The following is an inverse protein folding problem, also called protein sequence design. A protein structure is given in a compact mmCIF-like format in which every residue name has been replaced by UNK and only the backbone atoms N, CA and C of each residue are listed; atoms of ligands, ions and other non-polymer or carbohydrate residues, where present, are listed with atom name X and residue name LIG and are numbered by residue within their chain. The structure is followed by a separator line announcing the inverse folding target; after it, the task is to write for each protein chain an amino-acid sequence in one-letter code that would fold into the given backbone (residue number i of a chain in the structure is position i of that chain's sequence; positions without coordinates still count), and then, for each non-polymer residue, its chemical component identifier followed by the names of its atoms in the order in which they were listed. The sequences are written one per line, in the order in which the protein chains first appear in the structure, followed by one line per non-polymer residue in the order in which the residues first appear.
data_IF_889189674550
#
_entry.id   IF_889189674550
#
_cell.length_a   1.000
_cell.length_b   1.000
_cell.length_c   1.000
_cell.angle_alpha   90.00
_cell.angle_beta   90.00
_cell.angle_gamma   90.00
#
_symmetry.space_group_name_H-M   'P 1'
#
loop_
_entity.id
_entity.type
_entity.pdbx_description
1 polymer ?
#
# COMPACT_ATOMS: atom_id res chain seq x y z
N UNK A 1 30.68 19.80 24.86
CA UNK A 1 29.15 19.68 24.45
C UNK A 1 29.29 18.73 23.66
N UNK A 2 29.06 17.08 23.71
CA UNK A 2 29.00 16.39 22.46
C UNK A 2 27.86 17.13 21.78
N UNK A 3 28.02 17.17 20.37
CA UNK A 3 27.23 17.42 19.20
C UNK A 3 26.90 15.95 19.11
N UNK A 4 25.33 15.85 19.53
CA UNK A 4 24.83 14.13 19.16
C UNK A 4 25.13 14.23 17.48
N UNK A 5 25.58 13.18 17.06
CA UNK A 5 25.80 13.22 15.45
C UNK A 5 24.29 11.99 15.67
N UNK A 6 23.00 12.69 15.20
CA UNK A 6 21.83 11.75 14.35
C UNK A 6 22.12 10.49 13.78
N UNK A 7 22.25 9.74 14.52
CA UNK A 7 22.26 8.31 13.94
C UNK A 7 21.52 8.02 12.58
N UNK A 8 22.07 7.93 11.26
CA UNK A 8 21.75 7.87 10.04
C UNK A 8 20.54 7.27 9.94
N UNK A 9 19.22 7.33 9.70
CA UNK A 9 18.37 6.67 9.48
C UNK A 9 18.37 5.96 7.96
N UNK A 10 18.61 4.25 8.12
CA UNK A 10 19.01 3.62 6.52
C UNK A 10 17.70 3.03 6.74
N UNK A 11 16.36 3.62 5.62
CA UNK A 11 15.15 3.01 5.07
C UNK A 11 15.75 1.60 4.07
N UNK A 12 14.79 0.32 5.04
CA UNK A 12 14.54 -0.55 4.54
C UNK A 12 13.02 -1.44 3.75
N UNK A 13 13.01 -2.28 3.68
CA UNK A 13 11.62 -2.93 3.20
C UNK A 13 11.84 -4.41 3.13
N UNK A 14 10.94 -5.50 3.94
CA UNK A 14 11.01 -6.69 3.65
C UNK A 14 9.49 -6.81 3.80
N UNK A 15 9.47 -8.75 3.86
CA UNK A 15 7.80 -8.93 3.89
C UNK A 15 8.16 -10.62 4.32
N UNK A 16 7.42 -10.89 5.28
CA UNK A 16 6.90 -12.46 6.10
C UNK A 16 5.93 -12.97 4.41
N UNK A 17 6.48 -13.53 3.25
CA UNK A 17 6.00 -14.30 2.51
C UNK A 17 5.05 -15.67 3.01
N UNK A 18 4.36 -15.63 2.98
CA UNK A 18 3.23 -16.66 2.81
C UNK A 18 2.62 -17.44 1.58
N UNK A 19 1.93 -18.46 2.09
CA UNK A 19 0.97 -18.92 1.22
C UNK A 19 0.54 -20.10 1.73
N UNK A 20 -0.70 -20.87 1.14
CA UNK A 20 -1.57 -21.60 2.13
C UNK A 20 -0.89 -22.82 2.15
N UNK A 21 -0.77 -23.45 3.08
CA UNK A 21 -0.14 -25.21 3.52
C UNK A 21 -1.53 -25.92 4.16
N UNK A 22 -1.26 -27.22 4.36
CA UNK A 22 -2.05 -27.82 5.05
C UNK A 22 -2.18 -27.94 5.70
N UNK A 23 -1.80 -27.58 6.97
CA UNK A 23 -1.80 -27.02 8.23
C UNK A 23 -1.21 -25.73 8.71
N UNK A 24 -1.77 -25.24 7.64
CA UNK A 24 -2.17 -23.50 8.65
C UNK A 24 -0.94 -22.88 7.39
N UNK A 25 -0.42 -21.63 6.96
CA UNK A 25 0.60 -20.86 6.25
C UNK A 25 1.86 -21.57 6.57
N UNK A 26 2.51 -21.72 5.56
CA UNK A 26 3.89 -21.91 4.94
C UNK A 26 4.61 -20.34 4.69
N UNK A 27 5.53 -19.82 5.35
CA UNK A 27 6.67 -18.92 5.14
C UNK A 27 7.79 -18.96 4.22
N UNK A 28 8.57 -18.30 3.69
CA UNK A 28 9.70 -18.35 3.02
C UNK A 28 10.57 -17.74 4.07
N UNK A 29 12.23 -18.51 4.28
CA UNK A 29 12.58 -17.68 4.79
C UNK A 29 14.25 -17.78 3.87
N UNK A 30 14.74 -16.80 4.18
CA UNK A 30 16.46 -17.06 3.35
C UNK A 30 17.49 -17.00 4.10
N UNK A 31 18.32 -18.33 3.65
CA UNK A 31 19.71 -18.45 4.09
C UNK A 31 21.04 -16.97 3.11
N UNK A 32 21.43 -16.37 4.24
CA UNK A 32 22.57 -15.17 3.96
C UNK A 32 23.85 -15.90 4.96
N UNK A 33 24.47 -16.53 3.64
CA UNK A 33 25.73 -17.33 3.64
C UNK A 33 27.06 -16.33 4.41
N UNK A 34 27.06 -15.25 3.88
CA UNK A 34 27.87 -14.50 4.75
C UNK A 34 27.62 -13.88 6.10
N UNK A 35 26.58 -14.28 6.74
CA UNK A 35 26.05 -14.41 8.23
C UNK A 35 25.79 -15.70 8.99
N UNK A 36 26.03 -16.50 7.89
CA UNK A 36 25.12 -18.54 8.28
C UNK A 36 24.00 -17.53 9.09
N UNK A 37 23.28 -17.17 8.56
CA UNK A 37 21.75 -16.87 9.34
C UNK A 37 20.44 -16.60 8.47
N UNK A 38 19.38 -17.11 9.08
CA UNK A 38 18.16 -17.08 8.36
C UNK A 38 17.06 -15.90 9.04
N UNK A 39 16.82 -15.43 7.79
CA UNK A 39 15.79 -14.46 8.17
C UNK A 39 14.33 -14.51 6.87
N UNK A 40 13.56 -13.14 7.31
CA UNK A 40 13.26 -12.72 5.64
C UNK A 40 13.74 -12.11 4.91
N UNK A 41 13.14 -12.50 3.98
CA UNK A 41 13.76 -11.33 2.69
C UNK A 41 13.57 -9.72 2.48
N UNK A 42 14.36 -9.12 2.66
CA UNK A 42 14.63 -7.93 2.92
C UNK A 42 15.42 -6.86 2.58
N UNK A 43 15.58 -5.91 1.78
CA UNK A 43 16.83 -4.94 1.68
C UNK A 43 16.35 -3.38 1.76
N UNK A 44 17.91 -2.47 1.43
CA UNK A 44 17.66 -1.15 1.74
C UNK A 44 16.69 -0.45 0.45
N UNK A 45 16.12 0.97 0.96
CA UNK A 45 16.00 0.99 -0.22
C UNK A 45 16.73 1.97 -1.15
N UNK A 46 16.48 1.77 -2.36
CA UNK A 46 17.49 2.65 -3.54
C UNK A 46 17.03 4.28 -2.93
N UNK A 47 17.95 5.16 -3.72
CA UNK A 47 17.79 6.73 -3.31
C UNK A 47 16.54 6.90 -4.61
N UNK A 48 15.34 7.43 -3.21
CA UNK A 48 14.39 7.98 -3.74
C UNK A 48 13.15 6.51 -4.33
N UNK A 49 13.49 5.10 -3.90
CA UNK A 49 12.63 3.74 -4.13
C UNK A 49 11.86 4.24 -2.81
N UNK A 50 10.56 4.29 -2.81
CA UNK A 50 9.27 3.87 -2.23
C UNK A 50 9.22 2.34 -1.04
N UNK A 51 9.24 1.95 0.12
CA UNK A 51 9.04 1.17 0.92
C UNK A 51 8.35 0.15 0.57
N UNK A 52 7.23 0.42 -0.17
CA UNK A 52 6.32 -1.14 -0.93
C UNK A 52 6.84 -1.65 -2.30
N UNK A 53 8.25 -0.64 -3.22
CA UNK A 53 8.26 -1.07 -3.86
C UNK A 53 9.67 -1.59 -3.96
N UNK A 54 10.40 -1.50 -2.54
CA UNK A 54 11.16 -2.05 -2.55
C UNK A 54 11.24 -3.34 -1.38
N UNK A 55 10.18 -3.42 -0.99
CA UNK A 55 9.43 -4.92 -0.48
C UNK A 55 9.21 -6.13 -1.62
N UNK A 56 8.72 -5.62 -2.56
CA UNK A 56 8.06 -6.38 -3.74
C UNK A 56 9.80 -6.64 -4.27
N UNK A 57 10.45 -5.55 -4.69
CA UNK A 57 11.84 -5.98 -5.43
C UNK A 57 12.80 -6.62 -4.47
N UNK A 58 13.08 -6.50 -3.53
CA UNK A 58 13.59 -7.27 -2.52
C UNK A 58 13.19 -9.04 -2.57
N UNK A 59 12.02 -8.99 -2.06
CA UNK A 59 11.43 -10.35 -2.32
C UNK A 59 11.34 -10.87 -3.24
N UNK A 60 11.74 -10.81 -4.23
CA UNK A 60 11.88 -11.07 -5.84
C UNK A 60 13.39 -11.55 -6.33
N UNK A 61 14.19 -10.53 -5.47
CA UNK A 61 15.46 -10.49 -5.67
C UNK A 61 16.22 -11.88 -5.22
N UNK A 62 15.59 -11.95 -3.61
CA UNK A 62 16.02 -12.85 -3.11
C UNK A 62 15.50 -13.43 -2.74
N UNK A 63 14.32 -14.14 -3.21
CA UNK A 63 13.55 -15.72 -3.38
C UNK A 63 13.01 -15.85 -4.90
N UNK A 64 12.84 -14.89 -5.83
CA UNK A 64 12.57 -15.36 -7.17
C UNK A 64 10.94 -15.89 -7.28
N UNK A 65 10.37 -14.92 -6.09
CA UNK A 65 9.09 -15.11 -5.52
C UNK A 65 8.00 -13.31 -6.35
N UNK A 66 7.55 -13.75 -6.66
CA UNK A 66 6.48 -12.80 -6.80
C UNK A 66 5.55 -12.72 -5.66
N UNK A 67 4.88 -11.46 -5.16
CA UNK A 67 4.07 -11.55 -4.43
C UNK A 67 2.80 -10.07 -3.87
N UNK A 68 1.73 -10.07 -3.63
CA UNK A 68 1.16 -9.20 -3.10
C UNK A 68 1.25 -9.03 -1.86
N UNK A 69 0.82 -7.22 -1.51
CA UNK A 69 1.33 -7.30 0.25
C UNK A 69 -0.53 -7.04 0.74
N UNK A 70 -0.13 -7.86 1.95
CA UNK A 70 -1.93 -7.74 2.81
C UNK A 70 -1.20 -6.38 3.91
N UNK A 71 -1.82 -7.16 4.99
CA UNK A 71 -1.53 -6.28 6.18
C UNK A 71 -0.12 -5.43 6.65
N UNK A 72 -0.07 -4.25 6.77
CA UNK A 72 1.20 -3.84 7.67
C UNK A 72 1.69 -4.68 8.57
N UNK A 73 2.87 -5.03 9.30
CA UNK A 73 3.96 -5.56 10.53
C UNK A 73 4.45 -4.40 11.22
N UNK A 74 4.65 -4.61 12.22
CA UNK A 74 5.42 -4.10 13.00
C UNK A 74 6.94 -3.99 12.44
N UNK A 75 7.74 -2.56 12.40
CA UNK A 75 8.40 -2.14 11.85
C UNK A 75 9.91 -2.86 12.97
N UNK A 76 11.10 -3.22 12.15
CA UNK A 76 11.91 -3.45 12.89
C UNK A 76 12.88 -2.40 13.00
N UNK A 77 13.44 -2.24 14.05
CA UNK A 77 14.57 -1.23 14.47
C UNK A 77 15.82 -1.45 14.71
N UNK A 78 16.52 -1.68 14.51
CA UNK A 78 18.23 -2.21 15.02
C UNK A 78 19.15 -1.37 14.31
N UNK A 79 20.58 -1.19 15.03
CA UNK A 79 21.64 -0.25 14.74
C UNK A 79 22.49 -1.20 13.46
N UNK A 80 23.46 -0.59 13.28
CA UNK A 80 24.24 -1.33 12.37
C UNK A 80 25.50 -0.20 12.18
N UNK A 81 26.39 -1.17 11.46
CA UNK A 81 27.77 -0.18 11.28
C UNK A 81 27.77 1.06 10.62
N UNK A 82 26.29 1.45 9.77
CA UNK A 82 26.39 2.14 8.72
C UNK A 82 25.14 3.41 9.55
N UNK A 83 24.73 3.13 10.62
CA UNK A 83 23.55 4.09 11.23
C UNK A 83 22.26 3.08 11.59
N UNK A 84 21.46 3.57 11.92
CA UNK A 84 19.75 3.06 12.37
C UNK A 84 19.30 2.31 11.27
N UNK A 85 19.22 1.31 10.90
CA UNK A 85 18.13 0.33 10.09
C UNK A 85 16.64 0.14 10.93
N UNK A 86 15.45 0.79 9.64
CA UNK A 86 14.81 0.62 9.68
C UNK A 86 13.67 -0.24 8.92
N UNK A 87 13.23 -1.15 8.95
CA UNK A 87 12.41 -2.25 7.95
C UNK A 87 11.21 -2.12 7.89
N UNK A 88 10.98 -1.16 7.48
CA UNK A 88 9.00 -1.63 7.31
C UNK A 88 8.72 -3.35 7.18
N UNK A 89 7.38 -3.74 7.18
CA UNK A 89 7.11 -4.88 7.11
C UNK A 89 5.62 -5.46 6.54
N UNK A 90 5.82 -6.45 5.98
CA UNK A 90 4.14 -6.57 5.63
C UNK A 90 3.83 -8.42 5.31
N UNK A 91 2.66 -8.61 5.69
CA UNK A 91 2.26 -10.05 5.27
C UNK A 91 2.10 -10.02 4.15
N UNK A 92 3.05 -10.96 2.90
CA UNK A 92 2.78 -11.01 1.69
C UNK A 92 2.50 -12.04 1.03
N UNK A 93 1.44 -12.37 0.52
CA UNK A 93 0.80 -13.32 -0.18
C UNK A 93 1.78 -14.07 -1.42
N UNK A 94 2.02 -14.90 -1.53
CA UNK A 94 2.77 -15.93 -2.95
C UNK A 94 1.63 -15.56 -4.11
N UNK A 95 2.08 -15.00 -5.29
CA UNK A 95 1.44 -15.63 -6.65
C UNK A 95 1.73 -15.94 -7.55
N UNK A 96 3.34 -15.90 -7.94
CA UNK A 96 4.02 -16.22 -9.00
C UNK A 96 5.49 -16.54 -8.44
N UNK A 97 6.31 -17.66 -9.46
CA UNK A 97 7.41 -17.63 -9.20
C UNK A 97 7.96 -17.93 -10.44
N UNK A 98 9.01 -16.99 -10.47
CA UNK A 98 10.33 -16.39 -11.08
C UNK A 98 11.25 -17.73 -11.20
N UNK A 99 11.57 -18.46 -9.84
CA UNK A 99 12.65 -19.25 -10.30
C UNK A 99 13.70 -18.47 -9.15
N UNK A 100 14.26 -19.22 -8.62
CA UNK A 100 15.46 -18.57 -7.57
C UNK A 100 16.85 -19.36 -7.86
N UNK A 101 17.51 -18.47 -8.19
CA UNK A 101 19.26 -18.47 -8.93
C UNK A 101 20.43 -18.06 -7.33
N UNK A 102 20.77 -18.91 -6.82
CA UNK A 102 21.69 -18.52 -5.84
C UNK A 102 23.03 -17.82 -5.78
N UNK A 103 22.72 -16.69 -4.88
CA UNK A 103 23.76 -15.48 -5.26
C UNK A 103 24.94 -15.22 -4.24
N UNK A 104 25.75 -14.85 -3.78
CA UNK A 104 25.97 -13.62 -2.54
C UNK A 104 25.63 -13.84 -1.39
N UNK A 105 24.58 -13.16 -1.54
CA UNK A 105 23.53 -12.68 -0.71
C UNK A 105 23.10 -13.69 -0.08
N UNK A 106 22.36 -14.02 -0.84
CA UNK A 106 21.15 -15.76 -0.52
C UNK A 106 21.58 -16.28 -1.21
N UNK A 107 21.82 -17.73 -0.69
CA UNK A 107 22.37 -19.11 -1.32
C UNK A 107 21.03 -20.12 -1.29
N UNK A 108 20.18 -20.27 0.06
CA UNK A 108 18.73 -21.10 0.04
C UNK A 108 17.49 -20.17 0.42
N UNK A 109 17.07 -20.80 -0.33
CA UNK A 109 15.29 -19.91 0.22
C UNK A 109 14.19 -21.83 0.41
N UNK A 110 13.44 -21.54 1.88
CA UNK A 110 12.55 -22.24 2.35
C UNK A 110 11.35 -22.07 2.18
N UNK A 111 10.54 -22.93 1.94
CA UNK A 111 9.22 -22.85 2.65
C UNK A 111 8.63 -23.58 4.10
N UNK A 112 8.50 -22.77 4.88
CA UNK A 112 8.62 -23.63 6.19
C UNK A 112 6.96 -23.46 6.97
N UNK A 113 6.53 -24.08 7.46
CA UNK A 113 5.36 -24.37 8.39
C UNK A 113 5.21 -22.86 9.23
N UNK A 114 4.40 -21.87 9.04
CA UNK A 114 4.80 -20.59 9.86
C UNK A 114 4.39 -21.41 11.70
N UNK A 115 4.21 -22.69 11.97
CA UNK A 115 4.23 -23.19 13.43
C UNK A 115 5.70 -23.67 14.02
N UNK A 116 6.15 -24.12 12.91
CA UNK A 116 7.96 -24.20 13.27
C UNK A 116 8.97 -23.00 12.87
N UNK A 117 8.86 -22.86 11.68
CA UNK A 117 9.70 -21.74 11.46
C UNK A 117 10.48 -20.94 12.56
N UNK A 118 10.01 -20.58 13.86
CA UNK A 118 10.67 -19.79 14.79
C UNK A 118 12.22 -20.58 15.25
N UNK A 119 11.70 -22.05 15.15
CA UNK A 119 13.18 -22.98 15.44
C UNK A 119 14.43 -22.81 14.13
N UNK A 120 13.99 -22.21 13.37
CA UNK A 120 15.06 -21.58 12.00
C UNK A 120 15.39 -20.55 12.09
N UNK A 121 14.34 -19.43 12.48
CA UNK A 121 15.07 -17.36 12.69
C UNK A 121 16.29 -17.42 13.56
N UNK A 122 17.17 -16.77 13.18
CA UNK A 122 18.06 -16.40 13.90
C UNK A 122 18.25 -15.27 15.03
N UNK A 123 16.96 -14.35 14.39
CA UNK A 123 16.75 -13.46 15.38
C UNK A 123 16.19 -13.24 16.20
N UNK A 124 15.51 -12.92 17.20
CA UNK A 124 14.46 -13.03 18.21
C UNK A 124 13.10 -11.65 17.74
N UNK A 125 14.03 -10.85 17.16
CA UNK A 125 12.81 -10.10 16.34
C UNK A 125 12.16 -10.05 14.84
N UNK A 126 13.11 -11.52 14.06
CA UNK A 126 12.15 -12.04 13.43
C UNK A 126 11.10 -12.79 14.19
N UNK A 127 11.78 -13.99 15.01
CA UNK A 127 10.67 -14.66 15.70
C UNK A 127 9.27 -13.55 16.52
N UNK A 128 9.46 -12.60 16.79
CA UNK A 128 8.44 -11.63 17.33
C UNK A 128 7.37 -11.21 16.07
N UNK A 129 8.24 -10.68 14.88
CA UNK A 129 7.63 -10.95 13.88
C UNK A 129 7.04 -11.34 13.32
N UNK A 130 7.37 -12.97 13.42
CA UNK A 130 6.35 -14.43 13.33
C UNK A 130 5.25 -14.51 14.28
N UNK A 131 5.24 -14.13 15.16
CA UNK A 131 4.56 -14.04 16.31
C UNK A 131 3.15 -12.99 16.08
N UNK A 132 3.75 -11.90 15.77
CA UNK A 132 2.73 -10.73 15.20
C UNK A 132 1.66 -11.72 13.66
N UNK A 133 2.50 -11.86 12.84
CA UNK A 133 1.70 -12.38 11.80
C UNK A 133 0.67 -13.84 12.15
N UNK A 134 1.49 -14.49 13.13
CA UNK A 134 0.59 -15.92 13.50
C UNK A 134 -0.79 -15.51 14.37
N UNK A 135 -0.63 -14.04 14.82
CA UNK A 135 -1.94 -14.21 15.60
C UNK A 135 -3.13 -13.53 15.06
N UNK A 136 -2.06 -12.90 14.16
CA UNK A 136 -3.91 -11.57 13.01
C UNK A 136 -4.00 -12.72 11.66
N UNK A 137 -4.83 -12.17 10.82
CA UNK A 137 -5.13 -12.98 9.43
C UNK A 137 -4.29 -12.69 8.77
N UNK A 138 -3.67 -14.12 7.67
CA UNK A 138 -2.62 -14.02 6.90
C UNK A 138 -3.52 -12.95 5.63
N UNK A 139 -4.64 -13.29 5.67
CA UNK A 139 -5.11 -13.22 4.07
C UNK A 139 -5.97 -11.42 4.47
N UNK A 140 -6.12 -10.86 3.93
CA UNK A 140 -6.64 -9.23 3.71
C UNK A 140 -7.49 -8.99 2.60
N UNK A 141 -8.27 -7.71 3.05
CA UNK A 141 -8.24 -7.28 1.74
C UNK A 141 -8.32 -5.86 1.71
N UNK A 142 -7.76 -5.43 0.58
CA UNK A 142 -7.36 -3.47 0.60
C UNK A 142 -8.01 -2.99 0.30
N UNK A 143 -8.81 -1.76 0.67
CA UNK A 143 -9.68 -0.95 0.79
C UNK A 143 -8.86 0.48 0.50
N UNK A 144 -8.33 1.05 -0.75
CA UNK A 144 -7.49 2.24 -1.12
C UNK A 144 -7.95 3.38 -1.32
N UNK A 145 -8.07 4.31 -0.53
CA UNK A 145 -8.66 5.73 -0.31
C UNK A 145 -7.71 7.08 -1.29
N UNK A 146 -7.27 7.17 -2.22
CA UNK A 146 -6.89 8.02 -3.12
C UNK A 146 -7.06 9.01 -3.36
N UNK A 147 -5.98 10.41 -2.74
CA UNK A 147 -6.91 11.66 -3.46
C UNK A 147 -6.16 12.07 -4.70
N UNK A 148 -6.47 12.48 -6.33
CA UNK A 148 -5.99 12.53 -7.12
C UNK A 148 -4.47 13.25 -7.36
N UNK A 149 -4.06 12.95 -8.36
CA UNK A 149 -2.55 13.74 -8.72
C UNK A 149 -2.62 14.93 -8.65
N UNK A 150 -1.77 15.57 -9.25
CA UNK A 150 -1.53 16.95 -9.75
C UNK A 150 -1.92 17.66 -10.80
N UNK A 151 -2.96 18.95 -10.73
CA UNK A 151 -3.81 19.17 -11.52
C UNK A 151 -3.47 20.56 -11.85
N UNK A 152 -3.95 20.93 -13.14
CA UNK A 152 -4.03 23.04 -13.55
C UNK A 152 -4.55 23.25 -12.25
N UNK A 153 -4.54 24.61 -12.49
CA UNK A 153 -5.59 25.38 -11.40
C UNK A 153 -6.68 25.55 -12.09
N UNK A 154 -7.40 25.95 -10.66
CA UNK A 154 -9.07 26.16 -10.93
C UNK A 154 -9.02 27.48 -11.86
N UNK A 155 -9.17 27.37 -13.45
CA UNK A 155 -9.49 28.57 -14.01
C UNK A 155 -11.41 29.07 -13.46
N UNK A 156 -11.07 30.64 -13.17
CA UNK A 156 -12.26 31.25 -12.58
C UNK A 156 -13.13 31.72 -14.27
N UNK A 157 -13.58 30.69 -14.72
CA UNK A 157 -14.78 31.01 -15.61
C UNK A 157 -15.41 31.99 -15.83
N UNK A 158 -15.70 33.26 -16.56
CA UNK A 158 -16.69 34.24 -16.56
C UNK A 158 -18.06 33.56 -16.82
N UNK A 159 -18.59 33.60 -15.75
CA UNK A 159 -20.53 32.85 -16.11
C UNK A 159 -20.83 32.43 -15.25
N UNK A 160 -22.02 31.13 -15.74
CA UNK A 160 -22.73 30.48 -15.50
C UNK A 160 -22.26 28.96 -14.22
N UNK A 161 -22.13 29.63 -13.20
CA UNK A 161 -22.09 28.31 -11.89
C UNK A 161 -22.05 26.68 -12.66
N UNK A 162 -22.98 26.02 -13.45
CA UNK A 162 -23.00 24.93 -14.32
C UNK A 162 -21.55 24.83 -15.21
N UNK A 163 -21.42 25.76 -15.99
CA UNK A 163 -20.28 26.00 -16.97
C UNK A 163 -18.64 25.81 -16.34
N UNK A 164 -18.58 26.42 -14.91
CA UNK A 164 -17.46 26.73 -13.90
C UNK A 164 -17.43 25.21 -13.56
N UNK A 165 -18.46 24.43 -13.09
CA UNK A 165 -18.77 22.70 -12.80
C UNK A 165 -17.89 22.39 -13.65
N UNK A 166 -18.37 22.54 -14.87
CA UNK A 166 -18.16 21.34 -16.24
C UNK A 166 -16.53 21.64 -16.73
N UNK A 167 -16.12 22.78 -16.66
CA UNK A 167 -14.60 23.21 -16.69
C UNK A 167 -13.66 22.76 -15.66
N UNK A 168 -14.32 22.16 -14.02
CA UNK A 168 -13.92 21.87 -13.23
C UNK A 168 -13.86 20.53 -13.45
N UNK A 169 -14.44 19.67 -13.86
CA UNK A 169 -14.54 18.65 -14.03
C UNK A 169 -13.50 18.11 -15.33
N UNK A 170 -13.86 18.35 -16.19
CA UNK A 170 -12.82 18.78 -17.43
C UNK A 170 -11.46 18.73 -17.50
N UNK A 171 -10.90 18.95 -16.11
CA UNK A 171 -9.34 19.93 -15.84
C UNK A 171 -9.26 18.55 -15.95
N UNK A 172 -7.39 18.69 -16.70
CA UNK A 172 -6.85 17.77 -16.62
C UNK A 172 -5.48 17.53 -15.67
N UNK A 173 -5.05 16.20 -15.76
CA UNK A 173 -3.18 16.32 -14.97
C UNK A 173 -2.40 17.33 -14.90
N UNK A 174 -1.69 17.72 -14.72
CA UNK A 174 0.04 18.55 -14.97
C UNK A 174 0.69 17.62 -15.33
N UNK A 175 2.18 18.14 -16.38
CA UNK A 175 2.37 17.12 -16.47
C UNK A 175 3.30 16.51 -15.43
N UNK A 176 3.69 17.30 -14.07
CA UNK A 176 3.88 16.25 -12.65
C UNK A 176 2.85 15.07 -12.51
N UNK A 177 1.69 16.05 -12.41
CA UNK A 177 0.33 14.69 -11.77
C UNK A 177 0.42 13.42 -13.11
N UNK A 178 1.11 13.80 -14.20
CA UNK A 178 0.61 12.72 -14.99
C UNK A 178 1.99 11.51 -15.21
N UNK A 179 3.04 12.22 -14.08
CA UNK A 179 4.30 11.49 -13.58
C UNK A 179 3.97 11.09 -12.53
N UNK A 180 3.55 11.38 -11.20
CA UNK A 180 3.20 10.92 -10.33
C UNK A 180 2.03 10.06 -10.33
N UNK A 181 0.95 9.64 -11.46
CA UNK A 181 0.09 8.46 -11.92
C UNK A 181 0.58 7.21 -11.99
N UNK A 182 1.96 7.20 -12.84
CA UNK A 182 2.72 6.18 -13.11
C UNK A 182 3.52 5.91 -12.43
N UNK A 183 4.19 6.34 -11.37
CA UNK A 183 4.78 6.35 -9.51
C UNK A 183 3.48 5.50 -9.10
N UNK A 184 2.23 6.22 -8.62
CA UNK A 184 1.21 5.75 -8.34
C UNK A 184 1.40 3.83 -9.11
N UNK A 185 0.64 4.05 -9.78
CA UNK A 185 0.35 2.96 -10.72
C UNK A 185 1.35 1.40 -9.84
N UNK A 186 2.52 1.49 -9.46
CA UNK A 186 3.45 0.92 -9.61
C UNK A 186 3.14 0.93 -8.11
N UNK A 187 3.30 1.80 -7.25
CA UNK A 187 2.89 1.47 -5.86
C UNK A 187 1.58 0.95 -5.25
N UNK A 188 0.35 1.31 -6.22
CA UNK A 188 -0.70 0.79 -6.22
C UNK A 188 -0.88 -1.00 -6.74
N UNK A 189 -0.66 -1.41 -7.26
CA UNK A 189 0.00 -2.34 -7.67
C UNK A 189 0.55 -3.50 -6.70
N UNK A 190 1.42 -2.81 -5.35
CA UNK A 190 1.92 -3.41 -4.72
C UNK A 190 0.78 -4.58 -4.00
N UNK A 191 -0.75 -4.07 -4.03
CA UNK A 191 -2.13 -4.58 -3.46
C UNK A 191 -2.83 -5.41 -4.15
N UNK A 192 -1.88 -6.30 -5.00
CA UNK A 192 -2.82 -6.79 -6.30
C UNK A 192 -4.14 -5.80 -6.94
N UNK A 193 -4.80 -6.80 -7.58
CA UNK A 193 -5.71 -6.36 -8.47
C UNK A 193 -6.87 -5.69 -7.48
N UNK A 194 -7.29 -4.45 -7.78
CA UNK A 194 -8.42 -3.86 -7.40
C UNK A 194 -9.61 -3.41 -8.22
N UNK A 195 -10.82 -3.48 -8.00
CA UNK A 195 -11.89 -2.56 -8.88
C UNK A 195 -11.41 -1.19 -8.63
N UNK A 196 -11.37 -0.51 -9.59
CA UNK A 196 -11.30 0.72 -9.51
C UNK A 196 -12.45 1.94 -9.81
N UNK A 197 -12.47 2.50 -8.54
CA UNK A 197 -13.99 3.45 -9.01
C UNK A 197 -13.22 4.69 -8.54
N UNK A 198 -13.85 5.94 -9.65
CA UNK A 198 -13.24 7.21 -9.21
C UNK A 198 -14.56 8.17 -9.33
N UNK A 199 -14.35 8.95 -9.09
CA UNK A 199 -14.67 10.34 -9.15
C UNK A 199 -15.10 10.76 -11.23
N UNK A 200 -16.10 11.53 -11.17
CA UNK A 200 -16.23 11.70 -12.92
C UNK A 200 -15.22 12.67 -13.39
N UNK A 201 -14.43 13.16 -12.05
CA UNK A 201 -13.34 14.65 -13.04
C UNK A 201 -12.48 13.97 -13.74
N UNK A 202 -11.81 14.43 -14.51
CA UNK A 202 -10.86 13.67 -15.85
C UNK A 202 -9.41 13.30 -14.87
N UNK A 203 -9.16 14.58 -14.03
CA UNK A 203 -7.91 14.39 -13.48
C UNK A 203 -8.34 13.36 -12.59
N UNK A 204 -9.04 12.89 -11.58
CA UNK A 204 -9.52 11.80 -10.81
C UNK A 204 -9.03 10.42 -11.64
N UNK A 205 -9.98 10.16 -13.43
CA UNK A 205 -9.66 9.20 -13.81
C UNK A 205 -9.03 9.10 -14.56
N UNK A 206 -7.73 10.22 -14.84
CA UNK A 206 -6.53 10.15 -15.33
C UNK A 206 -5.43 9.48 -14.43
N UNK A 207 -5.61 9.86 -13.24
CA UNK A 207 -4.54 9.09 -11.92
C UNK A 207 -4.67 8.04 -12.01
N UNK A 208 -5.73 6.91 -11.60
CA UNK A 208 -6.08 5.49 -11.39
C UNK A 208 -6.10 4.87 -13.23
N UNK A 209 -5.44 5.79 -14.27
CA UNK A 209 -5.53 4.95 -15.91
C UNK A 209 -4.46 4.33 -15.86
N UNK A 210 -3.05 4.69 -15.50
CA UNK A 210 -2.11 3.30 -15.56
C UNK A 210 -2.29 2.19 -14.86
N UNK A 211 -2.55 2.62 -13.56
CA UNK A 211 -2.61 1.38 -12.69
C UNK A 211 -3.71 0.21 -13.21
N UNK A 212 -5.42 0.42 -13.74
CA UNK A 212 -6.08 0.39 -14.16
C UNK A 212 -5.63 -0.61 -16.09
N UNK A 213 -4.94 -0.10 -16.24
CA UNK A 213 -4.30 -0.57 -17.75
C UNK A 213 -3.11 -1.62 -17.21
N UNK A 214 -2.12 -1.05 -16.48
CA UNK A 214 -1.27 -2.29 -15.71
C UNK A 214 -2.14 -3.40 -15.25
N UNK A 215 -3.36 -3.26 -14.65
CA UNK A 215 -3.95 -4.40 -13.63
C UNK A 215 -5.15 -4.80 -14.95
N UNK A 216 -5.52 -4.48 -16.19
CA UNK A 216 -6.45 -5.06 -17.11
C UNK A 216 -7.96 -4.54 -16.76
N UNK A 217 -8.29 -3.90 -15.44
CA UNK A 217 -9.42 -3.65 -15.11
C UNK A 217 -10.03 -2.32 -15.58
N UNK A 218 -11.68 -2.46 -15.54
CA UNK A 218 -11.87 -1.15 -15.92
C UNK A 218 -12.05 -0.03 -14.69
N UNK A 219 -12.18 0.95 -15.04
CA UNK A 219 -12.44 2.64 -14.11
C UNK A 219 -13.51 2.42 -13.87
N UNK A 220 -14.94 2.61 -13.01
CA UNK A 220 -16.13 2.72 -12.77
C UNK A 220 -16.39 3.86 -12.60
N UNK A 221 -16.76 4.69 -13.04
CA UNK A 221 -17.06 6.08 -12.65
C UNK A 221 -18.44 6.62 -11.84
N UNK A 222 -18.26 7.00 -10.56
CA UNK A 222 -19.21 6.57 -9.52
C UNK A 222 -19.49 8.23 -9.29
N UNK A 223 -20.52 8.58 -9.39
CA UNK A 223 -20.75 10.20 -9.61
C UNK A 223 -21.24 10.68 -7.80
N UNK A 224 -21.58 10.01 -6.74
CA UNK A 224 -21.01 10.32 -5.33
C UNK A 224 -19.70 10.77 -4.91
N UNK A 225 -18.77 10.22 -5.83
CA UNK A 225 -17.38 10.56 -5.72
C UNK A 225 -17.08 11.75 -6.08
N UNK A 226 -17.80 12.39 -6.29
CA UNK A 226 -17.57 13.68 -7.41
C UNK A 226 -17.70 15.32 -6.16
N UNK A 227 -16.68 16.04 -5.82
CA UNK A 227 -17.43 16.80 -5.75
C UNK A 227 -17.79 18.27 -6.67
N UNK A 228 -19.01 18.45 -6.47
CA UNK A 228 -19.89 19.06 -7.74
C UNK A 228 -20.57 19.92 -6.56
N UNK A 229 -21.05 21.52 -7.04
CA UNK A 229 -22.04 21.87 -6.08
C UNK A 229 -23.64 21.20 -6.20
N UNK A 230 -23.81 21.01 -4.91
CA UNK A 230 -25.42 20.23 -4.96
C UNK A 230 -24.98 18.73 -4.45
N UNK A 231 -23.72 18.18 -4.14
CA UNK A 231 -23.45 16.99 -4.19
C UNK A 231 -23.70 16.34 -2.82
N UNK A 232 -24.77 15.14 -2.65
CA UNK A 232 -25.18 15.12 -1.31
C UNK A 232 -23.66 14.22 -0.66
N UNK A 233 -23.12 14.65 0.63
CA UNK A 233 -22.35 13.88 0.91
C UNK A 233 -22.19 12.71 1.64
N UNK A 234 -23.29 12.51 1.91
CA UNK A 234 -24.05 11.06 2.73
C UNK A 234 -24.10 10.01 1.51
N UNK A 235 -24.20 10.88 -0.13
CA UNK A 235 -24.14 9.00 -0.68
C UNK A 235 -22.98 8.72 -1.36
N UNK A 236 -21.87 9.43 -0.94
CA UNK A 236 -20.41 8.79 -1.00
C UNK A 236 -20.43 7.96 0.04
N UNK A 237 -20.63 8.65 1.65
CA UNK A 237 -20.01 8.04 2.76
C UNK A 237 -20.83 6.30 2.74
N UNK A 238 -22.50 6.15 2.50
CA UNK A 238 -23.01 5.26 1.91
C UNK A 238 -22.51 4.30 1.00
N UNK A 239 -22.06 4.72 -0.69
CA UNK A 239 -21.35 4.05 -1.15
C UNK A 239 -19.90 3.11 -0.92
N UNK A 240 -19.62 3.93 0.32
CA UNK A 240 -17.71 3.41 0.43
C UNK A 240 -17.91 2.42 1.86
N UNK A 241 -19.12 2.34 2.66
CA UNK A 241 -19.64 1.74 3.27
C UNK A 241 -20.29 0.43 2.80
N UNK A 242 -21.03 0.44 1.93
CA UNK A 242 -21.28 -0.79 0.98
C UNK A 242 -20.32 -1.41 0.65
N UNK A 243 -19.03 -0.42 -0.25
CA UNK A 243 -17.98 -0.95 -0.89
C UNK A 243 -16.96 -1.78 0.62
N UNK A 244 -16.92 -1.32 1.12
CA UNK A 244 -16.67 -2.00 2.58
C UNK A 244 -17.17 -3.60 2.49
N UNK A 245 -18.47 -3.64 2.78
CA UNK A 245 -18.72 -4.81 2.91
C UNK A 245 -19.18 -5.57 2.25
N UNK A 246 -18.83 -5.40 0.84
CA UNK A 246 -18.45 -6.43 -0.18
C UNK A 246 -17.42 -7.05 -0.29
N UNK A 247 -16.25 -6.61 0.54
CA UNK A 247 -15.51 -7.62 0.59
C UNK A 247 -14.59 -7.62 -0.09
N UNK A 248 -14.83 -6.86 -1.51
CA UNK A 248 -13.93 -7.00 -2.96
C UNK A 248 -12.40 -5.64 -2.43
N UNK A 249 -11.04 -6.34 -2.88
CA UNK A 249 -10.79 -5.24 -3.19
C UNK A 249 -10.44 -4.22 -3.95
N UNK A 250 -10.06 -2.59 -3.41
CA UNK A 250 -11.61 -1.42 -3.71
C UNK A 250 -10.26 -0.30 -3.74
N UNK A 251 -10.05 0.40 -5.24
CA UNK A 251 -9.53 1.07 -5.12
C UNK A 251 -10.14 2.69 -5.36
N UNK A 252 -10.52 3.55 -4.38
CA UNK A 252 -11.53 4.42 -4.60
C UNK A 252 -10.36 5.74 -5.08
N UNK A 253 -10.58 6.94 -5.82
CA UNK A 253 -10.16 8.10 -6.53
C UNK A 253 -11.21 9.14 -6.48
N UNK A 254 -10.51 10.06 -5.64
CA UNK A 254 -11.92 10.85 -5.18
C UNK A 254 -10.84 12.47 -4.60
N UNK A 255 -11.22 13.88 -4.39
CA UNK A 255 -11.03 14.58 -4.21
C UNK A 255 -10.60 14.89 -2.35
N UNK A 256 -9.97 16.45 -2.39
CA UNK A 256 -9.35 16.89 -0.88
C UNK A 256 -10.71 16.43 -0.35
N UNK A 257 -12.03 17.54 -0.79
CA UNK A 257 -12.83 18.12 -0.28
C UNK A 257 -13.54 16.91 0.26
N UNK A 258 -13.79 15.56 -0.28
CA UNK A 258 -15.08 14.55 -0.18
C UNK A 258 -13.90 13.64 0.93
N UNK A 259 -13.00 13.31 0.65
CA UNK A 259 -12.73 11.97 1.28
C UNK A 259 -12.31 12.13 2.37
N UNK A 260 -12.07 13.46 3.60
CA UNK A 260 -12.37 13.24 4.69
C UNK A 260 -13.12 12.43 5.37
N UNK A 261 -14.71 12.41 4.47
CA UNK A 261 -15.63 12.13 4.89
C UNK A 261 -15.75 10.36 4.23
N UNK A 262 -15.36 9.96 3.00
CA UNK A 262 -15.02 8.81 2.96
C UNK A 262 -14.01 7.93 3.33
N UNK A 263 -13.31 8.74 3.76
CA UNK A 263 -12.46 8.30 5.23
C UNK A 263 -13.47 7.57 6.27
N UNK A 264 -13.48 8.58 7.18
CA UNK A 264 -14.35 8.41 8.42
C UNK A 264 -15.31 7.21 8.03
N UNK A 265 -16.22 7.51 6.84
CA UNK A 265 -17.22 6.19 6.51
C UNK A 265 -16.56 4.84 6.57
N UNK A 266 -15.17 4.98 5.84
CA UNK A 266 -14.05 3.43 5.67
C UNK A 266 -14.00 3.18 6.62
N UNK A 267 -13.59 3.91 7.41
CA UNK A 267 -12.77 3.24 9.20
C UNK A 267 -14.20 2.96 10.30
N UNK A 268 -14.84 3.55 9.79
CA UNK A 268 -16.52 3.49 10.77
C UNK A 268 -17.07 1.96 10.55
N UNK A 269 -17.18 1.54 9.08
CA UNK A 269 -17.90 0.52 8.53
C UNK A 269 -16.82 -0.40 8.59
N UNK A 270 -15.54 -0.53 9.05
CA UNK A 270 -14.38 -1.45 9.21
C UNK A 270 -14.03 -1.94 10.74
N UNK A 271 -15.46 -1.55 11.29
CA UNK A 271 -15.46 -1.54 13.20
C UNK A 271 -14.44 -0.31 13.90
N UNK A 272 -13.61 0.80 13.38
CA UNK A 272 -12.36 1.58 13.66
C UNK A 272 -13.12 2.83 13.84
N UNK A 273 -12.52 3.92 14.29
CA UNK A 273 -12.41 5.31 14.62
C UNK A 273 -11.78 6.14 13.87
N UNK A 274 -12.64 6.73 13.32
CA UNK A 274 -11.65 7.77 12.30
C UNK A 274 -10.36 8.30 12.57
N UNK A 275 -9.64 8.58 11.65
CA UNK A 275 -7.94 8.72 11.95
C UNK A 275 -8.03 10.29 12.36
N UNK A 276 -7.27 10.08 13.45
CA UNK A 276 -6.71 11.69 13.71
C UNK A 276 -5.60 12.30 12.37
N UNK A 277 -5.85 12.18 11.33
CA UNK A 277 -4.58 12.67 10.32
C UNK A 277 -5.23 13.81 9.16
N UNK A 278 -3.93 14.57 9.11
CA UNK A 278 -4.26 15.77 8.08
C UNK A 278 -5.11 14.82 6.72
N UNK A 279 -5.93 15.91 5.70
CA UNK A 279 -6.37 15.93 5.00
C UNK A 279 -5.00 15.47 3.74
N UNK A 280 -5.25 14.00 3.14
CA UNK A 280 -4.25 13.84 2.00
C UNK A 280 -3.97 14.80 1.06
N UNK A 281 -2.33 14.77 1.11
CA UNK A 281 -1.81 15.52 -0.08
C UNK A 281 -2.19 14.65 -1.53
N UNK A 282 -1.83 15.81 -2.58
CA UNK A 282 -2.19 15.11 -4.26
C UNK A 282 -1.29 14.01 -4.05
N UNK A 283 -1.82 12.86 -4.76
CA UNK A 283 -1.15 11.21 -4.55
C UNK A 283 -0.70 10.80 -3.66
N UNK A 284 -1.41 11.19 -2.18
CA UNK A 284 -1.25 10.55 -0.97
C UNK A 284 -2.24 9.93 -1.29
N UNK A 285 -2.59 8.42 -0.20
CA UNK A 285 -2.99 7.20 -0.46
C UNK A 285 -3.45 6.96 1.13
N UNK A 286 -4.70 6.23 1.79
CA UNK A 286 -4.39 5.77 2.60
C UNK A 286 -4.77 3.81 2.08
N UNK A 287 -4.60 2.51 2.72
CA UNK A 287 -4.73 1.74 2.40
C UNK A 287 -5.21 0.73 3.87
N UNK A 288 -6.39 0.78 4.07
CA UNK A 288 -7.32 -0.20 4.85
C UNK A 288 -7.32 -1.72 4.54
N UNK A 289 -6.43 -2.61 5.63
CA UNK A 289 -6.14 -3.75 5.30
C UNK A 289 -7.39 -4.61 6.73
N UNK A 290 -8.01 -5.31 5.62
CA UNK A 290 -9.49 -5.91 6.62
C UNK A 290 -9.45 -7.39 6.66
N UNK A 291 -9.72 -8.22 7.18
CA UNK A 291 -10.44 -9.53 7.17
C UNK A 291 -11.74 -9.64 7.96
N UNK A 292 -12.63 -10.50 8.01
CA UNK A 292 -13.75 -10.73 8.63
C UNK A 292 -14.81 -9.25 8.35
N UNK A 293 -14.41 -8.47 7.75
CA UNK A 293 -15.21 -6.83 7.75
C UNK A 293 -14.72 -6.02 8.65
N UNK A 294 -13.72 -6.64 9.31
CA UNK A 294 -13.17 -5.76 10.56
C UNK A 294 -11.58 -4.95 10.07
N UNK A 295 -10.96 -3.81 10.23
CA UNK A 295 -10.32 -3.09 10.55
C UNK A 295 -9.05 -3.97 10.87
N UNK A 296 -7.54 -4.35 10.10
CA UNK A 296 -6.52 -4.99 10.53
C UNK A 296 -5.27 -4.07 10.58
N UNK A 297 -5.49 -3.42 9.70
CA UNK A 297 -3.96 -2.38 9.75
C UNK A 297 -4.63 -1.21 8.80
N UNK A 298 -4.08 0.03 9.42
CA UNK A 298 -4.15 0.94 8.23
C UNK A 298 -3.03 1.86 7.99
N UNK A 299 -2.55 2.07 6.95
CA UNK A 299 -1.33 2.98 6.37
C UNK A 299 -1.54 4.14 5.59
N UNK A 300 -0.76 5.06 5.98
CA UNK A 300 -1.00 6.38 4.95
C UNK A 300 0.79 6.42 4.10
N UNK A 301 0.17 6.72 2.83
CA UNK A 301 1.26 6.59 2.24
C UNK A 301 1.49 7.86 0.54
N UNK A 302 2.80 8.41 0.90
CA UNK A 302 3.11 9.34 -0.01
C UNK A 302 3.92 9.37 -0.93
N UNK A 303 3.62 9.48 -2.25
CA UNK A 303 4.29 8.95 -3.44
C UNK A 303 5.85 9.58 -3.34
N UNK A 304 6.19 10.65 -2.72
CA UNK A 304 7.45 11.37 -3.18
C UNK A 304 8.01 11.10 -1.70
N UNK A 305 7.80 10.06 -1.03
CA UNK A 305 8.57 9.32 0.25
C UNK A 305 9.00 8.21 0.04
#
# INVERSE_FOLDING_TARGET
MAEGTEALLIPAAGAVVWRPGRAGPEIVLVHRPRYDDWSYPKGKCEPGEHVLRTAIREVREETGLGVVLGRALSPSVYPTKAGTKHVSYWAARHIQSFGFVSNDEVDDVRWLPAATAHERLSYERDVALLGEFRSGPASTVPMILLRHAAAGSKAAVAGDAAATAAADLARPLEAGGEADAKILAGLLASYGECQVISSAAQRCVATVRPYAETMGVPIQVEPAFTDTPGSAPDAGAERVTSLAASRVPTLICAHRENLPVLIDAAFTALGAGPPRAKPLGKGEFWVLQSASGELVSAERHDPDK
#
